data_IF_218532091471
#
_entry.id   IF_218532091471
#
_cell.length_a   1.000
_cell.length_b   1.000
_cell.length_c   1.000
_cell.angle_alpha   90.00
_cell.angle_beta   90.00
_cell.angle_gamma   90.00
#
_symmetry.space_group_name_H-M   'P 1'
#
loop_
_entity.id
_entity.type
_entity.pdbx_description
1 polymer ?
#
# COMPACT_ATOMS: atom_id res chain seq x y z
N UNK A 1 -15.04 -19.78 0.33
CA UNK A 1 -13.90 -19.30 0.43
C UNK A 1 -14.25 -17.61 0.56
N UNK A 2 -14.34 -17.11 1.77
CA UNK A 2 -14.73 -15.56 2.21
C UNK A 2 -13.91 -14.67 1.03
N UNK A 3 -14.00 -13.46 1.15
CA UNK A 3 -13.19 -12.15 -0.07
C UNK A 3 -11.41 -12.34 0.96
N UNK A 4 -12.28 -12.29 2.38
CA UNK A 4 -10.61 -12.20 3.33
C UNK A 4 -9.85 -13.51 2.71
N UNK A 5 -10.52 -14.62 3.07
CA UNK A 5 -9.32 -16.00 3.14
C UNK A 5 -9.22 -15.58 1.58
N UNK A 6 -9.94 -15.35 0.52
CA UNK A 6 -9.10 -15.17 -0.99
C UNK A 6 -7.67 -14.36 -1.09
N UNK A 7 -7.99 -13.17 -0.15
CA UNK A 7 -6.84 -11.70 -0.35
C UNK A 7 -5.88 -12.65 0.83
N UNK A 8 -6.30 -13.61 1.37
CA UNK A 8 -4.77 -13.77 2.78
C UNK A 8 -4.17 -14.64 1.68
N UNK A 9 -4.98 -15.68 1.39
CA UNK A 9 -4.25 -16.87 0.12
C UNK A 9 -3.56 -16.33 -0.64
N UNK A 10 -4.09 -15.12 -1.27
CA UNK A 10 -2.61 -14.71 -2.25
C UNK A 10 -1.71 -13.96 -1.42
N UNK A 11 -1.84 -13.54 -0.42
CA UNK A 11 -0.20 -12.94 0.30
C UNK A 11 0.22 -14.10 0.65
N UNK A 12 0.38 -15.60 0.80
CA UNK A 12 0.67 -16.43 1.17
C UNK A 12 1.20 -17.34 0.63
N UNK A 13 0.70 -16.89 -0.87
CA UNK A 13 1.24 -17.79 -2.13
C UNK A 13 2.60 -17.52 -2.84
N UNK A 14 3.35 -16.97 -1.54
CA UNK A 14 5.28 -16.62 -1.67
C UNK A 14 5.04 -14.96 -2.63
N UNK A 15 3.87 -14.37 -2.09
CA UNK A 15 4.00 -12.77 -3.03
C UNK A 15 4.48 -11.66 -1.33
N UNK A 16 3.60 -12.04 0.24
CA UNK A 16 4.09 -11.61 1.26
C UNK A 16 3.40 -12.84 2.23
N UNK A 17 4.42 -13.46 2.13
CA UNK A 17 3.62 -14.31 3.55
C UNK A 17 4.04 -13.73 4.75
N UNK A 18 4.95 -12.80 5.24
CA UNK A 18 5.42 -12.04 6.45
C UNK A 18 3.57 -11.49 6.95
N UNK A 19 3.13 -10.54 6.31
CA UNK A 19 1.81 -10.20 6.25
C UNK A 19 0.62 -10.84 6.52
N UNK A 20 0.71 -11.82 5.62
CA UNK A 20 -0.07 -13.14 5.61
C UNK A 20 -0.42 -13.93 6.83
N UNK A 21 0.81 -14.30 7.71
CA UNK A 21 0.79 -14.77 8.69
C UNK A 21 0.23 -13.91 9.85
N UNK A 22 0.84 -13.00 10.08
CA UNK A 22 0.32 -11.68 10.74
C UNK A 22 -1.03 -11.22 10.85
N UNK A 23 -1.72 -10.99 9.43
CA UNK A 23 -3.11 -10.86 9.32
C UNK A 23 -4.27 -12.55 9.95
N UNK A 24 -3.72 -13.23 9.69
CA UNK A 24 -3.97 -14.43 9.99
C UNK A 24 -3.59 -14.54 12.00
N UNK A 25 -2.79 -15.00 11.97
CA UNK A 25 -2.27 -14.52 13.71
C UNK A 25 -3.11 -13.53 14.19
N UNK A 26 -3.82 -11.94 13.78
CA UNK A 26 -4.42 -11.11 14.12
C UNK A 26 -5.42 -11.73 14.56
N UNK A 27 -6.36 -12.48 13.54
CA UNK A 27 -7.57 -12.83 13.25
C UNK A 27 -8.30 -13.91 14.35
N UNK A 28 -7.06 -14.94 14.69
CA UNK A 28 -7.16 -15.78 15.37
C UNK A 28 -7.16 -15.62 16.95
N UNK A 29 -6.62 -13.94 17.02
CA UNK A 29 -6.60 -13.96 18.58
C UNK A 29 -6.94 -12.84 19.11
N UNK A 30 -7.53 -11.68 18.38
CA UNK A 30 -8.13 -10.35 18.56
C UNK A 30 -9.35 -10.71 17.64
N UNK A 31 -10.41 -8.97 18.27
CA UNK A 31 -11.28 -8.89 17.05
C UNK A 31 -10.21 -7.44 16.29
N UNK A 32 -11.62 -7.28 15.74
CA UNK A 32 -10.86 -5.56 14.85
C UNK A 32 -12.18 -4.77 15.54
N UNK A 33 -11.49 -3.63 16.15
CA UNK A 33 -12.63 -3.04 17.50
C UNK A 33 -12.29 -1.74 17.42
N UNK A 34 -11.82 -1.06 16.92
CA UNK A 34 -11.41 0.10 16.19
C UNK A 34 -11.92 0.66 15.22
N UNK A 35 -11.97 0.21 14.28
CA UNK A 35 -12.60 0.05 12.72
C UNK A 35 -13.86 -0.39 12.64
N UNK A 36 -14.82 -0.52 11.80
CA UNK A 36 -16.10 -0.73 11.31
C UNK A 36 -16.42 -0.26 9.84
N UNK A 37 -16.69 -0.94 9.18
CA UNK A 37 -16.87 -0.43 7.89
C UNK A 37 -19.05 -0.27 7.65
N UNK A 38 -19.19 0.45 7.57
CA UNK A 38 -20.82 0.43 7.15
C UNK A 38 -21.04 0.18 5.80
N UNK A 39 -22.44 -0.23 5.50
CA UNK A 39 -23.50 -0.21 4.39
C UNK A 39 -22.82 0.19 3.44
N UNK A 40 -22.07 1.62 3.15
CA UNK A 40 -21.63 2.18 2.14
C UNK A 40 -20.32 2.09 1.93
N UNK A 41 -19.87 1.50 2.54
CA UNK A 41 -18.15 0.92 2.39
C UNK A 41 -17.26 2.13 3.00
N UNK A 42 -17.98 3.02 4.16
CA UNK A 42 -17.30 4.20 4.96
C UNK A 42 -16.70 3.66 6.00
N UNK A 43 -16.05 3.76 6.35
CA UNK A 43 -14.98 3.26 7.34
C UNK A 43 -14.91 4.39 8.78
N UNK A 44 -15.52 3.87 9.87
CA UNK A 44 -15.59 4.53 11.06
C UNK A 44 -14.55 4.36 11.97
N UNK A 45 -14.00 5.59 12.31
CA UNK A 45 -12.75 5.45 13.66
C UNK A 45 -13.34 5.56 14.58
N UNK A 46 -13.41 4.60 15.84
CA UNK A 46 -14.15 4.96 16.96
C UNK A 46 -13.06 5.29 18.10
N UNK A 47 -12.14 5.69 17.91
CA UNK A 47 -11.05 5.83 18.45
C UNK A 47 -11.31 7.49 18.39
N UNK A 48 -11.46 8.63 17.41
CA UNK A 48 -11.91 10.05 16.98
C UNK A 48 -12.93 9.65 16.92
N UNK A 49 -14.11 8.90 16.84
CA UNK A 49 -15.46 9.35 16.56
C UNK A 49 -15.99 9.86 15.22
N UNK A 50 -15.27 9.58 14.28
CA UNK A 50 -15.46 9.98 12.57
C UNK A 50 -15.00 9.24 11.85
N UNK A 51 -16.31 9.61 10.54
CA UNK A 51 -16.07 8.42 9.75
C UNK A 51 -14.70 9.52 8.97
N UNK A 52 -14.29 7.97 7.82
CA UNK A 52 -12.86 8.19 7.30
C UNK A 52 -12.95 9.36 6.37
N UNK A 53 -14.29 9.28 4.91
CA UNK A 53 -14.94 10.05 4.17
C UNK A 53 -16.18 10.77 4.58
N UNK A 54 -16.16 12.14 4.37
CA UNK A 54 -17.03 12.71 4.20
C UNK A 54 -18.37 12.62 3.39
N UNK A 55 -17.80 12.70 1.87
CA UNK A 55 -18.28 11.85 0.93
C UNK A 55 -17.17 10.94 -0.06
N UNK A 56 -17.84 9.50 0.25
CA UNK A 56 -16.95 8.22 -0.10
C UNK A 56 -16.36 8.55 -1.79
N UNK A 57 -17.43 9.05 -2.53
CA UNK A 57 -17.72 8.86 -4.04
C UNK A 57 -16.77 10.01 -4.39
N UNK A 58 -17.12 11.13 -3.99
CA UNK A 58 -16.44 12.29 -4.50
C UNK A 58 -15.07 12.89 -4.29
N UNK A 59 -14.81 12.05 -2.67
CA UNK A 59 -13.58 11.64 -2.36
C UNK A 59 -12.52 10.78 -3.03
N UNK A 60 -13.02 9.50 -3.47
CA UNK A 60 -12.30 8.43 -4.07
C UNK A 60 -12.12 9.18 -5.58
N UNK A 61 -12.84 9.70 -6.04
CA UNK A 61 -12.72 10.56 -7.58
C UNK A 61 -12.11 11.38 -7.03
N UNK A 62 -12.12 12.43 -6.44
CA UNK A 62 -10.67 13.49 -6.33
C UNK A 62 -9.44 12.73 -6.53
N UNK A 63 -9.25 12.05 -5.94
CA UNK A 63 -7.67 11.27 -5.10
C UNK A 63 -7.08 10.16 -6.36
N UNK A 64 -8.12 9.86 -6.90
CA UNK A 64 -7.78 9.07 -8.22
C UNK A 64 -7.42 9.92 -9.34
N UNK A 65 -8.32 10.71 -9.87
CA UNK A 65 -8.07 12.07 -10.99
C UNK A 65 -6.83 12.29 -10.20
N UNK A 66 -6.65 13.24 -9.49
CA UNK A 66 -5.26 13.77 -8.92
C UNK A 66 -4.49 12.85 -9.68
N UNK A 67 -4.33 11.51 -8.39
CA UNK A 67 -2.99 10.80 -8.85
C UNK A 67 -2.84 10.49 -10.02
N UNK A 68 -4.19 10.21 -11.10
CA UNK A 68 -3.58 9.88 -12.68
C UNK A 68 -2.85 11.11 -13.56
N UNK A 69 -3.43 12.40 -12.98
CA UNK A 69 -2.90 13.68 -13.74
C UNK A 69 -1.76 14.31 -13.33
N UNK A 70 -0.97 13.46 -12.30
CA UNK A 70 0.46 13.80 -11.69
C UNK A 70 1.70 12.65 -12.33
N UNK A 71 0.83 11.59 -12.11
CA UNK A 71 1.83 10.08 -12.86
C UNK A 71 1.40 9.76 -14.24
N UNK A 72 1.35 10.49 -15.40
CA UNK A 72 1.00 9.67 -16.81
C UNK A 72 2.17 8.57 -16.69
N UNK A 73 2.18 7.92 -17.63
CA UNK A 73 3.07 6.66 -17.53
C UNK A 73 3.72 6.38 -16.95
N UNK A 74 3.85 6.56 -15.10
CA UNK A 74 4.52 5.87 -14.35
C UNK A 74 4.51 4.45 -14.16
N UNK A 75 4.96 3.56 -14.18
CA UNK A 75 4.99 2.01 -13.89
C UNK A 75 4.72 1.75 -12.68
N UNK A 76 4.58 2.47 -12.24
CA UNK A 76 4.47 1.96 -10.53
C UNK A 76 3.98 3.49 -9.93
N UNK A 77 3.26 3.82 -8.37
CA UNK A 77 2.90 4.45 -7.85
C UNK A 77 3.18 3.98 -6.19
N UNK A 78 3.29 4.84 -5.04
CA UNK A 78 3.13 4.51 -3.69
C UNK A 78 2.27 5.13 -3.31
N UNK A 79 0.92 4.76 -2.24
CA UNK A 79 0.46 5.15 -1.71
C UNK A 79 0.21 4.91 -0.15
N UNK A 80 0.22 5.67 0.97
CA UNK A 80 -0.13 6.01 2.31
C UNK A 80 -1.69 5.55 2.69
N UNK A 81 -1.57 4.61 3.23
CA UNK A 81 -3.05 3.87 3.70
C UNK A 81 -4.03 3.24 2.75
N UNK A 82 -4.43 1.73 2.87
CA UNK A 82 -5.80 1.16 2.39
C UNK A 82 -6.84 1.63 2.16
N UNK A 83 -7.52 2.64 3.17
CA UNK A 83 -8.90 2.46 3.36
C UNK A 83 -9.74 1.66 3.33
N UNK A 84 -10.72 1.30 2.30
CA UNK A 84 -11.79 0.68 1.81
C UNK A 84 -11.41 0.09 0.89
N UNK A 85 -9.90 -0.05 0.22
CA UNK A 85 -9.58 -0.64 -0.89
C UNK A 85 -10.12 0.05 -2.25
N UNK A 86 -11.21 0.83 -2.14
CA UNK A 86 -11.80 1.18 -3.85
C UNK A 86 -10.87 2.06 -4.38
N UNK A 87 -10.46 2.77 -3.86
CA UNK A 87 -9.06 3.45 -4.67
C UNK A 87 -8.00 3.23 -5.05
N UNK A 88 -7.57 1.94 -4.30
CA UNK A 88 -6.10 1.04 -4.63
C UNK A 88 -6.67 0.41 -6.01
N UNK A 89 -7.96 -0.46 -5.69
CA UNK A 89 -8.79 -1.34 -6.71
C UNK A 89 -8.55 -0.67 -8.24
N UNK A 90 -9.04 0.70 -7.78
CA UNK A 90 -9.85 1.71 -9.49
C UNK A 90 -8.03 2.05 -10.14
N UNK A 91 -7.30 2.77 -8.98
CA UNK A 91 -5.69 2.64 -9.65
C UNK A 91 -4.67 1.81 -9.86
N UNK A 92 -4.91 0.44 -9.50
CA UNK A 92 -4.36 -0.80 -9.55
C UNK A 92 -4.83 -0.88 -11.32
N UNK A 93 -5.97 -0.47 -12.08
CA UNK A 93 -6.00 -0.86 -13.32
C UNK A 93 -5.16 0.08 -14.44
N UNK A 94 -4.42 1.17 -13.83
CA UNK A 94 -3.67 1.89 -14.34
C UNK A 94 -1.73 1.58 -13.98
N UNK A 95 -1.52 0.78 -13.25
CA UNK A 95 -0.38 0.88 -12.91
C UNK A 95 0.58 -0.40 -13.26
N UNK A 96 1.99 -0.71 -13.17
CA UNK A 96 2.17 -2.33 -13.14
C UNK A 96 2.24 -2.93 -12.06
N UNK A 97 2.89 -1.58 -10.71
CA UNK A 97 3.70 -2.01 -9.34
C UNK A 97 2.58 -1.18 -8.70
N UNK A 98 1.46 -1.13 -7.54
CA UNK A 98 1.19 -0.18 -6.79
C UNK A 98 1.47 -0.90 -5.33
N UNK A 99 2.34 -0.25 -4.52
CA UNK A 99 2.94 -0.15 -3.54
C UNK A 99 1.44 0.52 -2.43
N UNK A 100 0.88 -0.07 -1.49
CA UNK A 100 0.50 0.58 -0.65
C UNK A 100 0.75 0.02 0.82
N UNK A 101 1.18 1.27 1.33
CA UNK A 101 1.50 1.64 3.06
C UNK A 101 0.61 1.71 3.56
N UNK A 102 0.67 0.87 4.74
CA UNK A 102 -0.50 1.17 6.16
C UNK A 102 0.36 0.26 7.42
N UNK A 103 -0.03 0.93 8.97
CA UNK A 103 0.64 0.70 9.84
C UNK A 103 -0.22 0.36 10.80
N UNK A 104 -1.87 0.51 10.02
CA UNK A 104 -2.98 -0.66 11.07
C UNK A 104 -3.20 -1.75 10.33
N UNK A 105 -3.10 -2.81 11.25
CA UNK A 105 -3.08 -4.25 10.76
C UNK A 105 -4.87 -4.09 10.69
N UNK A 106 -5.88 -3.70 11.08
CA UNK A 106 -7.36 -3.33 11.20
C UNK A 106 -7.54 -2.97 9.90
N UNK A 107 -6.92 -1.69 9.48
CA UNK A 107 -7.66 -1.29 7.96
C UNK A 107 -6.88 -1.80 7.24
N UNK A 108 -5.90 -3.23 7.71
CA UNK A 108 -5.67 -3.89 6.35
C UNK A 108 -6.77 -5.22 6.08
N UNK A 109 -7.26 -5.67 7.74
CA UNK A 109 -8.51 -6.57 7.52
C UNK A 109 -9.89 -6.00 7.15
N UNK A 110 -10.02 -4.76 7.27
CA UNK A 110 -10.74 -4.37 7.06
C UNK A 110 -10.96 -3.96 4.92
N UNK A 111 -9.73 -3.84 4.68
CA UNK A 111 -9.74 -3.64 3.09
C UNK A 111 -9.76 -4.74 2.57
N UNK A 112 -8.93 -6.04 3.00
CA UNK A 112 -9.09 -6.92 2.33
C UNK A 112 -10.36 -7.94 2.57
N UNK A 113 -11.35 -7.64 3.30
CA UNK A 113 -12.45 -8.47 3.90
C UNK A 113 -13.49 -7.39 3.01
N UNK A 114 -13.35 -6.18 2.41
CA UNK A 114 -14.52 -5.32 1.69
C UNK A 114 -14.02 -5.97 0.08
N UNK A 115 -12.93 -6.02 -0.49
CA UNK A 115 -12.50 -5.82 -2.14
C UNK A 115 -12.11 -7.09 -2.06
N UNK A 116 -12.38 -7.55 -3.32
CA UNK A 116 -11.36 -8.80 -3.45
C UNK A 116 -10.46 -7.95 -4.50
N UNK A 117 -9.10 -8.78 -3.89
CA UNK A 117 -7.83 -7.99 -4.60
C UNK A 117 -7.36 -9.37 -4.57
N UNK A 118 -7.40 -10.59 -4.40
CA UNK A 118 -6.87 -11.96 -4.53
C UNK A 118 -5.66 -11.77 -6.14
N UNK A 119 -6.06 -11.24 -7.15
CA UNK A 119 -5.91 -11.40 -8.48
C UNK A 119 -5.05 -10.56 -8.66
N UNK A 120 -5.30 -9.26 -8.13
CA UNK A 120 -3.78 -8.56 -7.94
C UNK A 120 -2.51 -8.44 -7.33
N UNK A 121 -2.97 -9.40 -5.77
CA UNK A 121 -1.74 -9.51 -4.86
C UNK A 121 -1.27 -10.79 -6.11
N UNK A 122 -1.97 -11.89 -6.31
CA UNK A 122 -0.97 -12.97 -6.65
C UNK A 122 0.26 -12.68 -7.99
N UNK A 123 -0.74 -11.90 -9.08
CA UNK A 123 0.22 -10.77 -9.78
C UNK A 123 0.99 -10.32 -9.67
N UNK A 124 1.52 -10.13 -8.50
CA UNK A 124 2.48 -8.76 -7.62
C UNK A 124 1.98 -7.45 -8.76
N UNK A 125 0.88 -7.34 -8.14
CA UNK A 125 0.78 -5.50 -9.09
C UNK A 125 0.35 -5.06 -8.07
N UNK A 126 -0.58 -5.50 -7.17
CA UNK A 126 -0.57 -4.53 -5.86
C UNK A 126 0.39 -5.33 -4.69
N UNK A 127 1.36 -4.27 -3.97
CA UNK A 127 1.98 -4.87 -2.97
C UNK A 127 1.71 -4.09 -1.35
N UNK A 128 1.32 -5.20 -0.47
CA UNK A 128 0.85 -4.35 0.68
C UNK A 128 2.25 -4.18 1.46
N UNK A 129 2.13 -3.23 2.02
CA UNK A 129 3.55 -2.71 2.80
C UNK A 129 3.43 -2.46 4.16
N UNK A 130 3.49 -3.52 5.07
CA UNK A 130 3.79 -3.14 6.24
C UNK A 130 4.53 -2.21 7.01
N UNK A 131 4.32 -1.37 7.48
CA UNK A 131 5.54 -0.01 8.18
C UNK A 131 5.94 -0.68 9.35
N UNK A 132 5.29 -1.15 10.40
CA UNK A 132 5.49 -1.78 11.25
C UNK A 132 6.59 -3.28 11.14
N UNK A 133 6.22 -3.95 9.90
CA UNK A 133 7.07 -5.19 10.03
C UNK A 133 8.66 -4.89 10.26
N UNK A 134 9.36 -5.65 11.13
CA UNK A 134 10.38 -5.61 11.52
C UNK A 134 11.74 -5.61 10.44
N UNK A 135 11.53 -6.43 9.04
CA UNK A 135 12.39 -6.40 8.20
C UNK A 135 11.62 -5.80 6.96
N UNK A 136 11.08 -4.03 7.06
CA UNK A 136 10.16 -3.88 5.65
C UNK A 136 11.72 -2.73 4.91
N UNK A 137 12.80 -2.55 5.71
CA UNK A 137 13.90 -2.03 4.88
C UNK A 137 14.16 -3.02 3.44
N UNK A 138 14.31 -4.36 4.28
CA UNK A 138 14.85 -5.29 2.50
C UNK A 138 13.52 -5.68 2.23
N UNK A 139 12.16 -5.65 2.35
CA UNK A 139 11.36 -6.17 1.62
C UNK A 139 11.56 -4.79 0.87
N UNK A 140 11.30 -3.36 0.89
CA UNK A 140 11.52 -2.48 0.12
C UNK A 140 12.73 -2.10 -0.64
N UNK A 141 14.06 -2.84 -0.11
CA UNK A 141 15.03 -3.51 -1.13
C UNK A 141 14.61 -3.98 -2.58
N UNK A 142 14.43 -5.08 -1.89
CA UNK A 142 14.25 -6.20 -2.93
C UNK A 142 12.56 -5.39 -3.94
N UNK A 143 11.62 -4.92 -3.62
CA UNK A 143 10.90 -4.14 -4.63
C UNK A 143 10.92 -3.08 -5.30
N UNK A 144 11.89 -2.39 -4.84
CA UNK A 144 12.21 -1.25 -5.36
C UNK A 144 13.48 -1.75 -6.73
N UNK A 145 14.23 -3.07 -6.36
CA UNK A 145 15.12 -3.21 -7.40
C UNK A 145 14.88 -4.09 -8.89
N UNK A 146 13.20 -3.77 -8.47
CA UNK A 146 12.39 -4.47 -9.71
C UNK A 146 12.75 -3.61 -11.24
N UNK A 147 13.41 -4.56 -12.14
CA UNK A 147 13.82 -3.87 -13.53
C UNK A 147 13.17 -2.89 -13.74
N UNK A 148 11.53 -3.02 -13.94
CA UNK A 148 10.92 -1.89 -14.81
C UNK A 148 10.54 -0.65 -14.38
N UNK A 149 10.60 -1.00 -13.10
CA UNK A 149 10.82 0.85 -11.96
C UNK A 149 11.87 1.45 -11.79
N UNK A 150 13.35 0.59 -11.92
CA UNK A 150 14.41 0.97 -11.67
C UNK A 150 14.58 2.97 -12.19
N UNK A 151 14.30 2.42 -13.98
CA UNK A 151 14.50 4.23 -14.49
C UNK A 151 13.16 5.17 -14.00
N UNK A 152 13.02 5.03 -13.37
CA UNK A 152 11.22 5.88 -12.92
C UNK A 152 11.51 5.97 -10.92
N UNK A 153 12.49 5.47 -10.40
CA UNK A 153 12.66 5.42 -9.19
C UNK A 153 13.41 6.99 -8.50
N UNK A 154 13.31 8.02 -9.68
CA UNK A 154 13.86 9.42 -9.57
C UNK A 154 12.62 10.09 -9.34
N UNK A 155 11.45 9.82 -10.21
CA UNK A 155 10.46 9.97 -10.15
C UNK A 155 9.01 9.58 -9.06
N UNK A 156 10.09 9.26 -8.04
CA UNK A 156 9.36 8.34 -7.00
C UNK A 156 8.64 10.29 -6.20
N UNK A 157 7.10 9.17 -5.90
CA UNK A 157 6.39 10.33 -4.77
C UNK A 157 5.43 9.41 -4.21
N UNK A 158 5.46 9.81 -2.49
CA UNK A 158 3.90 9.04 -1.90
C UNK A 158 2.84 9.91 -2.00
N UNK A 159 1.79 9.31 -2.58
CA UNK A 159 0.61 9.90 -2.44
C UNK A 159 -0.28 9.21 -1.17
N UNK A 160 -1.03 9.99 -0.61
CA UNK A 160 -2.17 9.53 0.39
C UNK A 160 -3.48 9.21 -0.14
N UNK A 161 -4.26 8.22 0.18
CA UNK A 161 -5.37 7.75 0.49
C UNK A 161 -6.71 8.69 0.11
N UNK A 162 -6.56 9.47 1.37
CA UNK A 162 -8.07 10.58 1.85
C UNK A 162 -7.11 11.93 2.51
N UNK A 163 -7.94 12.41 2.86
CA UNK A 163 -8.04 13.51 3.72
C UNK A 163 -7.92 13.08 5.31
N UNK A 164 -8.37 11.68 5.70
CA UNK A 164 -8.60 11.57 7.10
C UNK A 164 -7.27 10.97 7.31
N UNK A 165 -6.40 10.04 6.30
CA UNK A 165 -5.05 9.70 6.61
C UNK A 165 -3.91 10.74 6.88
N UNK A 166 -4.22 12.08 6.23
CA UNK A 166 -3.38 13.21 6.34
C UNK A 166 -3.53 14.08 7.36
N UNK A 167 -4.73 13.93 7.94
CA UNK A 167 -5.17 14.54 9.61
C UNK A 167 -4.47 13.47 10.82
N UNK A 168 -5.14 12.65 10.54
CA UNK A 168 -4.88 11.11 11.63
C UNK A 168 -3.44 10.38 11.56
N UNK A 169 -2.69 10.67 10.64
CA UNK A 169 -1.67 9.54 10.28
C UNK A 169 -0.33 10.40 9.70
N UNK A 170 -0.30 11.59 9.53
CA UNK A 170 0.64 12.78 9.18
C UNK A 170 2.11 12.32 9.61
N UNK A 171 2.60 12.00 10.56
CA UNK A 171 3.25 11.79 11.51
C UNK A 171 4.00 10.33 10.63
N UNK A 172 3.21 9.46 11.04
CA UNK A 172 3.62 8.12 10.45
C UNK A 172 3.25 7.70 8.88
N UNK A 173 2.66 8.82 7.82
CA UNK A 173 3.00 8.61 6.66
C UNK A 173 4.55 9.59 6.28
N UNK A 174 4.45 10.53 6.88
CA UNK A 174 5.92 10.97 6.45
C UNK A 174 7.05 9.92 6.80
N UNK A 175 7.06 9.17 7.85
CA UNK A 175 7.75 8.10 8.87
C UNK A 175 8.32 7.25 6.91
N UNK A 176 6.66 6.61 6.07
CA UNK A 176 7.06 5.83 5.59
C UNK A 176 7.80 6.22 4.25
N UNK A 177 7.50 7.33 4.08
CA UNK A 177 8.30 8.46 2.78
C UNK A 177 9.49 8.28 3.07
N UNK A 178 9.97 8.97 4.24
CA UNK A 178 11.35 8.68 4.65
C UNK A 178 12.35 7.06 4.25
N UNK A 179 11.44 6.77 4.60
CA UNK A 179 11.85 5.26 4.32
C UNK A 179 11.93 4.71 3.06
N UNK A 180 10.85 5.37 1.99
CA UNK A 180 10.99 5.10 0.61
C UNK A 180 12.17 5.48 0.21
N UNK A 181 12.54 6.56 0.87
CA UNK A 181 13.40 7.52 -0.08
C UNK A 181 14.61 6.93 0.10
N UNK A 182 14.77 6.71 1.80
CA UNK A 182 16.07 5.89 2.23
C UNK A 182 16.11 4.60 1.17
N UNK A 183 15.61 4.07 0.92
CA UNK A 183 15.90 2.71 0.12
C UNK A 183 15.72 3.08 -1.26
N UNK A 184 15.27 3.77 -1.85
CA UNK A 184 15.60 4.28 -3.10
C UNK A 184 17.01 4.69 -3.40
N UNK A 185 17.17 5.51 -2.07
CA UNK A 185 18.78 6.15 -2.51
C UNK A 185 19.74 5.13 -2.47
N UNK A 186 19.83 4.05 -2.02
CA UNK A 186 20.43 2.55 -1.74
C UNK A 186 20.55 1.86 -3.17
N UNK A 187 19.19 1.74 -3.54
CA UNK A 187 19.20 1.30 -4.98
C UNK A 187 19.65 2.07 -6.32
N UNK A 188 19.72 3.24 -5.94
CA UNK A 188 20.12 3.82 -7.05
C UNK A 188 21.53 4.42 -6.87
N UNK A 189 22.51 3.85 -5.73
CA UNK A 189 23.94 4.14 -5.22
C UNK A 189 24.30 2.65 -6.05
N UNK A 190 23.92 2.17 -5.34
CA UNK A 190 24.37 0.70 -5.88
C UNK A 190 24.65 0.42 -7.20
N UNK A 191 23.48 1.24 -7.97
CA UNK A 191 23.93 0.62 -9.53
C UNK A 191 24.56 1.46 -10.11
N UNK A 192 24.77 2.61 -9.82
CA UNK A 192 25.82 3.82 -9.83
C UNK A 192 27.14 2.78 -9.97
N UNK A 193 27.65 2.40 -8.98
CA UNK A 193 28.83 1.32 -8.77
C UNK A 193 28.72 0.27 -9.49
N UNK A 194 28.06 -0.42 -9.76
CA UNK A 194 27.41 -1.40 -10.81
C UNK A 194 28.00 -1.17 -12.29
N UNK A 195 27.20 0.09 -12.44
CA UNK A 195 27.62 0.70 -13.86
C UNK A 195 29.30 0.94 -14.12
N UNK A 196 29.88 1.44 -13.22
CA UNK A 196 31.01 2.01 -12.69
C UNK A 196 31.99 0.76 -13.25
N UNK A 197 31.80 -0.30 -13.12
CA UNK A 197 32.93 -1.72 -13.43
C UNK A 197 32.27 -2.74 -14.60
N UNK A 198 31.70 -1.81 -15.32
CA UNK A 198 31.59 -2.27 -17.04
C UNK A 198 32.24 -1.87 -17.45
N UNK A 199 32.80 -0.70 -17.50
CA UNK A 199 33.97 0.03 -18.33
C UNK A 199 35.03 0.26 -17.94
N UNK A 200 36.23 -1.18 -17.04
CA UNK A 200 37.31 -1.25 -17.86
C UNK A 200 37.49 -2.98 -18.25
#
# INVERSE_FOLDING_TARGET
MTILEKNIQALLSGVNEPLGNKLLNFIQNKTCSRFNIDENLNIYDKTHNVFMYENLEEEINFFYQSILEKTPRYPFICIYGTGNALLIKNLAKHYKHLFVFESEIELFILALSTIDLSEELCSGKIYLVDIEEERVDIQLLILFDMKDMFEYLSLYEMFVNNVYYKKFYEDIWHKADELCEKNIKVVIRNLNSSLCIGFE
#
